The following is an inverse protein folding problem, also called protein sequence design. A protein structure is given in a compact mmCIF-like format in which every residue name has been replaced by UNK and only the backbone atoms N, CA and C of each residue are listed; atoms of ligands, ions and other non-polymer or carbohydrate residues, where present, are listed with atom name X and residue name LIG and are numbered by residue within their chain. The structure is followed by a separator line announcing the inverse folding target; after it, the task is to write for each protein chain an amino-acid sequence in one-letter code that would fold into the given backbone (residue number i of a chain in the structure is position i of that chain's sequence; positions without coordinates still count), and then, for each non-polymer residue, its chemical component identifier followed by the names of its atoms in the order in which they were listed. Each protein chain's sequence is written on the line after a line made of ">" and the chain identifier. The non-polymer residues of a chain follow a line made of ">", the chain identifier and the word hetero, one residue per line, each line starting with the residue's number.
data_IF_593071159535
#
_entry.id   IF_593071159535
#
_cell.length_a   1.000
_cell.length_b   1.000
_cell.length_c   1.000
_cell.angle_alpha   90.00
_cell.angle_beta   90.00
_cell.angle_gamma   90.00
#
_symmetry.space_group_name_H-M   'P 1'
#
loop_
_entity.id
_entity.type
_entity.pdbx_description
1 polymer ?
#
# COMPACT_ATOMS: atom_id res chain seq x y z
N UNK A 1 4.61 9.87 39.56
CA UNK A 1 4.79 10.07 38.75
C UNK A 1 4.43 9.65 38.29
N UNK A 2 5.13 9.40 38.37
CA UNK A 2 4.88 9.66 37.65
C UNK A 2 5.42 9.60 36.97
N UNK A 3 5.99 9.62 36.82
CA UNK A 3 6.38 9.73 35.88
C UNK A 3 5.81 9.71 35.13
N UNK A 4 6.15 9.71 35.31
CA UNK A 4 5.88 10.06 34.46
C UNK A 4 6.48 10.46 33.48
N UNK A 5 6.54 10.30 33.98
CA UNK A 5 7.20 10.77 33.38
C UNK A 5 7.95 11.02 31.80
N UNK A 6 7.93 10.59 32.40
CA UNK A 6 8.09 10.40 31.59
C UNK A 6 8.62 10.73 31.11
N UNK A 7 8.65 10.72 30.53
CA UNK A 7 8.59 11.06 29.45
C UNK A 7 8.49 10.84 28.75
N UNK A 8 9.16 11.18 29.34
CA UNK A 8 9.02 11.60 28.23
C UNK A 8 9.57 12.03 26.97
N UNK A 9 9.45 11.75 27.54
CA UNK A 9 9.83 12.13 26.18
C UNK A 9 10.23 12.56 25.16
N UNK A 10 11.10 12.00 24.62
CA UNK A 10 11.65 11.68 23.83
C UNK A 10 11.38 12.33 22.80
N UNK A 11 11.14 13.04 22.53
CA UNK A 11 10.48 13.51 22.01
C UNK A 11 11.31 14.13 20.86
N UNK A 12 11.69 14.65 20.92
CA UNK A 12 13.03 15.11 20.11
C UNK A 12 13.00 14.40 18.68
N UNK A 13 13.07 13.10 19.19
CA UNK A 13 13.16 11.92 18.11
C UNK A 13 12.14 12.05 16.83
N UNK A 14 12.16 12.48 15.77
CA UNK A 14 11.04 12.56 15.01
C UNK A 14 11.72 11.14 14.19
N UNK A 15 11.12 9.77 14.60
CA UNK A 15 11.01 8.61 13.53
C UNK A 15 10.71 9.54 12.03
N UNK A 16 11.12 9.24 10.98
CA UNK A 16 11.14 8.59 9.44
C UNK A 16 9.54 7.95 9.51
N UNK A 17 8.57 8.97 8.71
CA UNK A 17 7.09 8.17 8.44
C UNK A 17 7.58 7.01 7.20
N UNK A 18 7.25 5.43 7.59
CA UNK A 18 7.29 4.68 6.86
C UNK A 18 5.95 4.33 6.29
N UNK A 19 4.93 4.18 6.41
CA UNK A 19 3.55 4.09 5.44
C UNK A 19 3.06 5.73 6.12
N UNK A 20 2.13 6.02 5.13
CA UNK A 20 1.50 7.29 4.96
C UNK A 20 0.17 7.13 4.63
N UNK A 21 -0.52 6.00 3.93
CA UNK A 21 -1.61 5.54 3.71
C UNK A 21 -1.62 4.47 3.02
N UNK A 22 -3.03 3.99 2.54
CA UNK A 22 -3.31 3.14 1.45
C UNK A 22 -2.96 3.12 -0.08
N UNK A 23 -2.44 2.38 -0.12
CA UNK A 23 -2.39 2.96 -1.84
C UNK A 23 -2.90 2.29 -2.58
N UNK A 24 -3.50 1.40 -2.47
CA UNK A 24 -4.14 0.29 -3.12
C UNK A 24 -4.99 -0.89 -2.75
N UNK A 25 -5.94 -1.17 -2.93
CA UNK A 25 -6.94 -2.33 -2.41
C UNK A 25 -6.76 -3.15 -3.89
N UNK A 26 -6.16 -4.39 -3.88
CA UNK A 26 -5.89 -5.61 -4.74
C UNK A 26 -7.11 -6.43 -4.29
N UNK A 27 -8.02 -7.20 -5.52
CA UNK A 27 -8.22 -8.83 -4.57
C UNK A 27 -8.67 -9.07 -5.99
N UNK A 28 -9.35 -10.54 -5.51
CA UNK A 28 -9.67 -11.63 -6.73
C UNK A 28 -10.80 -11.47 -6.99
N UNK A 29 -11.49 -11.98 -8.27
CA UNK A 29 -13.00 -11.92 -8.40
C UNK A 29 -13.05 -13.24 -9.70
N UNK A 30 -14.02 -13.95 -10.30
CA UNK A 30 -14.42 -14.51 -10.97
C UNK A 30 -14.56 -13.37 -12.44
N UNK A 31 -14.67 -12.42 -12.36
CA UNK A 31 -15.00 -11.68 -13.73
C UNK A 31 -14.88 -9.96 -13.06
N UNK A 32 -13.49 -10.24 -13.50
CA UNK A 32 -13.13 -8.10 -13.02
C UNK A 32 -14.03 -7.48 -13.60
N UNK A 33 -14.18 -7.68 -15.05
CA UNK A 33 -14.74 -6.51 -15.79
C UNK A 33 -16.16 -6.60 -15.45
N UNK A 34 -16.90 -7.89 -15.12
CA UNK A 34 -18.32 -7.57 -14.26
C UNK A 34 -18.49 -7.09 -12.99
N UNK A 35 -17.43 -7.61 -12.37
CA UNK A 35 -17.16 -6.78 -10.88
C UNK A 35 -17.42 -5.35 -10.73
N UNK A 36 -16.10 -4.63 -11.95
CA UNK A 36 -16.06 -3.19 -12.01
C UNK A 36 -17.42 -2.63 -12.55
N UNK A 37 -18.19 -3.01 -13.48
CA UNK A 37 -19.21 -2.49 -14.29
C UNK A 37 -19.93 -2.67 -12.96
N UNK A 38 -20.24 -3.75 -12.48
CA UNK A 38 -21.20 -3.93 -11.05
C UNK A 38 -21.30 -2.41 -9.85
N UNK A 39 -19.79 -2.30 -9.94
CA UNK A 39 -19.43 -1.41 -8.94
C UNK A 39 -19.69 0.27 -9.74
N UNK A 40 -19.46 0.73 -10.82
CA UNK A 40 -19.69 1.69 -11.51
C UNK A 40 -21.11 1.91 -11.66
N UNK A 41 -22.15 1.17 -12.08
CA UNK A 41 -23.43 1.19 -12.07
C UNK A 41 -24.25 1.40 -10.97
N UNK A 42 -23.60 0.66 -9.65
CA UNK A 42 -24.32 0.46 -8.25
C UNK A 42 -24.03 1.37 -7.45
N UNK A 43 -22.81 1.66 -7.20
CA UNK A 43 -22.14 2.59 -6.72
C UNK A 43 -21.64 3.92 -6.97
N UNK A 44 -21.36 3.85 -8.01
CA UNK A 44 -20.98 5.20 -8.92
C UNK A 44 -19.61 5.15 -8.96
N UNK A 45 -18.87 4.15 -8.85
CA UNK A 45 -17.61 4.04 -8.91
C UNK A 45 -16.98 4.75 -10.80
N UNK A 46 -15.87 5.59 -10.48
CA UNK A 46 -15.46 6.14 -11.80
C UNK A 46 -14.48 5.37 -12.25
N UNK A 47 -14.94 4.24 -12.99
CA UNK A 47 -13.95 3.39 -13.60
C UNK A 47 -13.29 3.34 -14.55
N UNK A 48 -12.13 2.92 -15.43
CA UNK A 48 -11.25 3.03 -15.87
C UNK A 48 -10.88 1.17 -16.13
N UNK A 49 -10.01 0.66 -16.98
CA UNK A 49 -9.42 -0.59 -17.61
C UNK A 49 -9.61 -1.04 -16.40
N UNK A 50 -8.43 -0.53 -15.41
CA UNK A 50 -7.90 -1.25 -14.32
C UNK A 50 -8.64 -0.98 -13.07
N UNK A 51 -10.23 -0.47 -13.01
CA UNK A 51 -10.76 -0.54 -11.84
C UNK A 51 -10.81 0.87 -11.62
N UNK A 52 -10.62 2.09 -10.14
CA UNK A 52 -10.80 2.88 -10.04
C UNK A 52 -9.37 3.60 -8.95
N UNK A 53 -9.61 4.86 -8.80
CA UNK A 53 -8.92 5.66 -8.42
C UNK A 53 -9.56 6.47 -7.24
N UNK A 54 -8.97 6.74 -6.23
CA UNK A 54 -9.62 7.41 -5.45
C UNK A 54 -8.48 8.46 -5.14
N UNK A 55 -8.87 9.65 -4.98
CA UNK A 55 -7.71 10.84 -4.50
C UNK A 55 -8.15 11.22 -3.43
N UNK A 56 -7.24 11.66 -2.60
CA UNK A 56 -7.27 12.27 -1.03
C UNK A 56 -5.79 13.03 -1.00
N UNK A 57 -5.79 13.66 0.67
CA UNK A 57 -4.60 14.15 0.60
C UNK A 57 -4.23 13.47 1.97
N UNK A 58 -2.82 13.73 2.40
CA UNK A 58 -2.22 13.31 3.14
C UNK A 58 -2.34 13.95 4.43
N UNK A 59 -2.46 13.03 5.40
CA UNK A 59 -3.13 13.96 6.69
C UNK A 59 -3.48 15.24 6.75
N UNK A 60 -3.25 15.91 7.49
CA UNK A 60 -3.91 17.28 7.76
C UNK A 60 -3.40 18.54 6.26
N UNK A 61 -2.90 18.08 5.99
CA UNK A 61 -1.90 19.01 4.67
C UNK A 61 -2.31 18.51 3.06
N UNK A 62 -3.40 19.86 3.20
CA UNK A 62 -4.21 19.54 1.85
C UNK A 62 -3.34 19.89 0.59
N UNK A 63 -2.02 20.49 0.39
CA UNK A 63 -1.00 20.36 -0.54
C UNK A 63 -0.55 19.11 -0.96
N UNK A 64 -0.85 17.55 -0.04
CA UNK A 64 0.24 16.88 -0.52
C UNK A 64 -0.68 15.65 -1.39
N UNK A 65 -1.19 15.55 -2.34
CA UNK A 65 -2.23 14.84 -3.18
C UNK A 65 -1.85 13.32 -2.81
N UNK A 66 -2.89 12.33 -2.25
CA UNK A 66 -2.46 11.07 -2.21
C UNK A 66 -3.64 10.01 -3.20
N UNK A 67 -3.43 9.10 -3.62
CA UNK A 67 -4.54 8.22 -4.25
C UNK A 67 -4.52 7.11 -3.72
N UNK A 68 -5.22 5.88 -3.95
CA UNK A 68 -5.76 4.87 -3.58
C UNK A 68 -6.53 4.07 -4.88
N UNK A 69 -5.57 2.88 -5.31
CA UNK A 69 -6.34 2.35 -6.37
C UNK A 69 -7.22 0.94 -5.73
N UNK A 70 -8.32 0.90 -7.11
CA UNK A 70 -8.74 -0.07 -6.16
C UNK A 70 -9.16 -0.80 -7.64
N UNK A 71 -8.71 -2.07 -7.60
CA UNK A 71 -8.49 -2.88 -8.90
C UNK A 71 -8.90 -4.63 -8.83
N UNK A 72 -9.78 -4.78 -8.96
CA UNK A 72 -9.97 -6.66 -9.13
C UNK A 72 -9.38 -6.98 -10.21
N UNK A 73 -8.78 -8.43 -9.72
CA UNK A 73 -8.00 -9.36 -10.26
C UNK A 73 -8.14 -10.23 -10.68
N UNK A 74 -8.23 -11.04 -11.50
CA UNK A 74 -9.27 -12.59 -11.89
C UNK A 74 -8.64 -13.48 -11.12
N UNK A 75 -9.36 -14.32 -10.58
CA UNK A 75 -9.07 -15.34 -9.28
C UNK A 75 -7.86 -16.24 -9.66
N UNK A 76 -7.55 -16.69 -10.59
CA UNK A 76 -6.59 -17.05 -11.53
C UNK A 76 -5.19 -16.55 -11.29
N UNK A 77 -5.19 -15.07 -10.97
CA UNK A 77 -3.82 -14.73 -10.89
C UNK A 77 -2.90 -15.45 -10.11
N UNK A 78 -1.77 -14.98 -10.61
CA UNK A 78 -0.72 -15.43 -9.41
C UNK A 78 0.35 -14.72 -8.94
N UNK A 79 -0.38 -13.11 -8.66
CA UNK A 79 0.28 -12.14 -8.62
C UNK A 79 0.53 -11.71 -6.54
N UNK A 80 -0.88 -12.29 -6.06
CA UNK A 80 -0.24 -12.34 -4.89
C UNK A 80 0.23 -13.71 -4.02
N UNK A 81 0.73 -14.46 -5.02
CA UNK A 81 1.92 -15.55 -4.53
C UNK A 81 2.94 -14.79 -3.90
N UNK A 82 3.53 -15.27 -3.10
CA UNK A 82 2.95 -16.66 -1.77
C UNK A 82 2.20 -16.48 -1.29
N UNK A 83 1.75 -15.80 -1.20
CA UNK A 83 0.31 -15.59 -0.49
C UNK A 83 -0.77 -15.96 -0.43
N UNK A 84 -1.90 -17.14 -0.14
CA UNK A 84 -2.86 -17.75 -0.20
C UNK A 84 -4.37 -17.01 -0.52
N UNK A 85 -3.93 -15.47 0.18
CA UNK A 85 -5.18 -14.83 0.17
C UNK A 85 -5.62 -14.47 -1.00
N UNK A 86 -6.84 -14.06 -0.93
CA UNK A 86 -8.16 -13.54 -2.11
C UNK A 86 -7.39 -11.78 -2.09
N UNK A 87 -6.86 -11.18 -1.35
CA UNK A 87 -6.60 -9.49 -1.60
C UNK A 87 -4.88 -9.64 -1.36
N UNK A 88 -4.68 -8.21 -1.51
CA UNK A 88 -3.22 -7.74 -1.92
C UNK A 88 -3.26 -6.17 -1.29
N UNK A 89 -2.81 -5.58 -0.24
CA UNK A 89 -2.79 -4.27 -0.12
C UNK A 89 -1.90 -3.65 -0.51
N UNK A 90 -1.97 -2.62 -0.91
CA UNK A 90 -0.05 -1.51 -1.07
C UNK A 90 -0.39 -0.57 0.07
N UNK A 91 0.57 -0.19 0.29
CA UNK A 91 0.73 0.72 0.90
C UNK A 91 1.73 1.61 0.57
N UNK A 92 1.21 2.99 0.69
CA UNK A 92 2.15 4.24 0.32
C UNK A 92 3.43 4.35 1.09
N UNK A 93 4.89 4.90 1.10
CA UNK A 93 5.52 4.70 2.05
C UNK A 93 6.62 6.62 1.12
N UNK A 94 6.97 6.69 2.09
CA UNK A 94 7.82 7.95 1.68
C UNK A 94 9.08 7.79 0.76
N UNK A 95 9.63 6.83 1.86
CA UNK A 95 11.20 6.56 0.93
C UNK A 95 11.16 5.15 1.12
N UNK A 96 11.35 4.17 0.15
CA UNK A 96 11.24 2.67 -0.34
C UNK A 96 12.86 2.24 -0.37
N UNK A 97 13.45 2.93 -0.63
CA UNK A 97 15.00 2.51 -0.54
C UNK A 97 15.29 2.43 0.61
N UNK A 98 15.10 3.39 1.63
CA UNK A 98 15.67 2.99 3.47
C UNK A 98 14.85 2.49 3.73
N UNK A 99 13.42 2.23 3.72
CA UNK A 99 12.98 1.41 4.70
C UNK A 99 13.28 0.24 4.07
N UNK A 100 13.32 -0.40 2.92
CA UNK A 100 13.51 -1.64 2.54
C UNK A 100 14.95 -2.19 3.25
N UNK A 101 15.59 -1.30 3.18
CA UNK A 101 16.73 -1.71 4.35
C UNK A 101 16.80 -1.70 5.84
N UNK A 102 15.60 -0.82 6.28
CA UNK A 102 15.53 -0.77 7.86
C UNK A 102 14.58 -2.62 7.93
N UNK A 103 13.76 -3.09 6.85
CA UNK A 103 12.99 -4.29 6.42
C UNK A 103 13.84 -5.26 6.75
N UNK A 104 14.97 -5.25 5.65
CA UNK A 104 16.11 -6.51 5.64
C UNK A 104 16.83 -6.52 7.90
N UNK A 105 17.31 -5.39 7.95
CA UNK A 105 17.89 -5.45 9.13
C UNK A 105 16.61 -5.55 10.40
N UNK A 106 15.57 -5.91 9.94
CA UNK A 106 14.65 -6.54 11.08
C UNK A 106 14.31 -7.33 10.43
N UNK A 107 14.77 -8.47 9.57
CA UNK A 107 14.17 -9.89 9.21
C UNK A 107 13.39 -10.17 8.90
N UNK A 108 11.91 -9.15 8.23
CA UNK A 108 11.04 -8.81 6.98
C UNK A 108 11.40 -9.33 6.42
N UNK A 109 10.68 -10.61 5.30
CA UNK A 109 10.99 -11.31 4.27
C UNK A 109 10.61 -10.37 3.40
N UNK A 110 11.52 -9.89 2.05
CA UNK A 110 11.42 -9.11 1.18
C UNK A 110 10.76 -10.20 -0.37
N UNK A 111 10.11 -10.15 -0.69
CA UNK A 111 9.90 -11.13 -1.81
C UNK A 111 10.90 -11.07 -3.00
N UNK A 112 10.97 -9.28 -3.83
CA UNK A 112 11.23 -9.43 -4.82
C UNK A 112 12.46 -8.04 -4.34
N UNK A 113 12.66 -7.65 -5.82
CA UNK A 113 14.11 -6.27 -5.61
C UNK A 113 12.73 -5.27 -6.04
N UNK A 114 12.88 -4.16 -5.74
CA UNK A 114 12.81 -2.65 -6.01
C UNK A 114 12.47 -2.67 -7.50
N UNK A 115 11.41 -2.18 -7.96
CA UNK A 115 11.38 -1.65 -9.73
C UNK A 115 11.19 -0.66 -9.55
N UNK A 116 11.56 -0.08 -10.20
CA UNK A 116 11.16 1.22 -10.80
C UNK A 116 10.32 1.85 -11.90
N UNK A 117 9.19 2.46 -11.63
CA UNK A 117 8.25 2.62 -13.12
C UNK A 117 8.34 4.42 -13.28
N UNK A 118 7.39 5.10 -14.21
CA UNK A 118 7.38 6.45 -14.53
C UNK A 118 6.63 6.71 -13.32
N UNK A 119 5.48 5.78 -12.79
CA UNK A 119 4.65 6.35 -11.46
C UNK A 119 5.23 5.61 -9.88
N UNK A 120 6.51 5.04 -9.85
CA UNK A 120 6.87 5.31 -8.82
C UNK A 120 7.88 3.68 -8.46
N UNK A 121 8.17 3.97 -6.96
CA UNK A 121 9.08 2.36 -6.56
C UNK A 121 8.58 1.57 -6.31
N UNK A 122 8.18 0.08 -6.16
CA UNK A 122 7.40 -0.60 -5.81
C UNK A 122 8.46 -2.08 -5.39
N UNK A 123 7.88 -2.50 -4.21
CA UNK A 123 8.73 -4.38 -3.71
C UNK A 123 7.49 -4.93 -2.83
N UNK A 124 7.98 -5.53 -3.29
CA UNK A 124 6.78 -6.35 -2.06
C UNK A 124 7.78 -7.51 -1.09
N UNK A 125 6.71 -7.69 -0.20
CA UNK A 125 6.85 -7.98 1.49
C UNK A 125 6.03 -8.84 1.81
N UNK A 126 6.27 -9.76 2.94
CA UNK A 126 5.39 -10.54 3.73
C UNK A 126 4.98 -10.17 5.52
N UNK A 127 3.82 -9.87 5.30
CA UNK A 127 3.58 -9.36 6.79
C UNK A 127 4.13 -10.53 7.68
N UNK A 128 3.18 -10.49 9.07
CA UNK A 128 3.71 -11.45 10.23
C UNK A 128 3.03 -12.96 10.14
N UNK A 129 2.21 -12.93 9.20
CA UNK A 129 1.77 -13.98 8.59
C UNK A 129 1.81 -14.76 7.27
N UNK A 130 2.47 -14.11 6.67
CA UNK A 130 2.98 -14.68 5.06
C UNK A 130 1.37 -13.45 4.07
N UNK A 131 1.01 -12.56 4.58
CA UNK A 131 0.32 -12.06 3.75
C UNK A 131 0.99 -11.27 2.54
N UNK A 132 1.01 -11.54 1.38
CA UNK A 132 2.13 -10.30 0.25
C UNK A 132 1.62 -8.92 0.60
N UNK A 133 1.99 -8.04 0.87
CA UNK A 133 2.44 -6.29 1.09
C UNK A 133 2.87 -6.22 -0.44
N UNK A 134 2.57 -4.89 -0.99
CA UNK A 134 2.76 -3.99 -1.45
C UNK A 134 3.38 -2.67 -1.16
N UNK A 135 4.65 -2.07 -1.15
CA UNK A 135 4.90 -0.90 -0.74
C UNK A 135 5.58 -0.28 -2.27
N UNK A 136 4.60 0.91 -2.08
CA UNK A 136 4.94 1.92 -3.23
C UNK A 136 5.14 3.53 -2.56
N UNK A 137 6.80 3.93 -3.65
CA UNK A 137 7.04 5.46 -3.26
C UNK A 137 6.39 5.81 -4.17
N UNK A 138 5.15 6.70 -4.48
CA UNK A 138 4.82 7.24 -5.64
C UNK A 138 5.66 8.47 -5.65
N UNK A 139 5.84 8.64 -7.27
CA UNK A 139 5.91 10.13 -7.92
C UNK A 139 5.13 11.16 -7.69
N UNK A 140 5.35 11.89 -6.41
CA UNK A 140 4.38 13.36 -6.82
C UNK A 140 5.03 14.33 -7.04
#
# INVERSE_FOLDING_TARGET
>A
GFAFKTLTTQPSKVEAKRVTGIGGIFFKCKDPKKMTAWYQKHLGFNTNPYGTTFDWYEGADSTKKAQTQWTPFAETTKYFEPSKKDFMINYRVENLVTLVDALKKEAVTIVDTIETYDYGKFVHILDAEGNKIQLWEPID
#
